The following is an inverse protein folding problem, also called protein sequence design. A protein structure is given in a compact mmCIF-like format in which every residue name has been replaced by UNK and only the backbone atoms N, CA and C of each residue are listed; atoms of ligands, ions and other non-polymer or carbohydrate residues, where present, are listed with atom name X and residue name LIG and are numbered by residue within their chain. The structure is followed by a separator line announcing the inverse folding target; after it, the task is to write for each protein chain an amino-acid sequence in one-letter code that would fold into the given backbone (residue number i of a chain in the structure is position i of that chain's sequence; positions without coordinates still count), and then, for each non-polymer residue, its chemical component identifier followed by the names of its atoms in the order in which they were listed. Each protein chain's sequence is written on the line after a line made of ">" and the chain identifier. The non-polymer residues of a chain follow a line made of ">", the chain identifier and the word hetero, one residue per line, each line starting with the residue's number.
data_IF_139600155421
#
_entry.id   IF_139600155421
#
_cell.length_a   1.000
_cell.length_b   1.000
_cell.length_c   1.000
_cell.angle_alpha   90.00
_cell.angle_beta   90.00
_cell.angle_gamma   90.00
#
_symmetry.space_group_name_H-M   'P 1'
#
loop_
_entity.id
_entity.type
_entity.pdbx_description
1 polymer ?
#
# COMPACT_ATOMS: atom_id res chain seq x y z
N UNK A 1 -59.06 18.18 16.88
CA UNK A 1 -58.64 16.33 17.29
C UNK A 1 -58.45 15.41 16.24
N UNK A 2 -57.92 15.33 15.81
CA UNK A 2 -57.32 13.87 15.42
C UNK A 2 -56.56 13.37 15.60
N UNK A 3 -56.81 11.62 16.40
CA UNK A 3 -55.87 10.94 17.01
C UNK A 3 -55.30 10.25 15.52
N UNK A 4 -53.64 10.21 15.48
CA UNK A 4 -52.89 9.45 14.52
C UNK A 4 -52.75 7.91 15.48
N UNK A 5 -53.62 6.82 14.65
CA UNK A 5 -52.66 5.46 15.08
C UNK A 5 -51.73 5.17 15.04
N UNK A 6 -50.65 4.60 15.80
CA UNK A 6 -49.74 4.02 15.56
C UNK A 6 -49.70 2.54 15.40
N UNK A 7 -48.94 2.35 14.06
CA UNK A 7 -49.12 0.62 13.99
C UNK A 7 -47.62 -0.25 14.40
N UNK A 8 -47.87 -0.52 14.82
CA UNK A 8 -46.42 -1.38 15.13
C UNK A 8 -46.48 -2.55 14.67
N UNK A 9 -45.57 -2.58 14.12
CA UNK A 9 -44.89 -3.84 12.93
C UNK A 9 -44.20 -5.06 14.09
N UNK A 10 -44.66 -6.14 14.42
CA UNK A 10 -43.68 -7.13 15.12
C UNK A 10 -43.45 -8.09 13.62
N UNK A 11 -42.10 -8.28 13.60
CA UNK A 11 -41.30 -9.38 12.38
C UNK A 11 -40.99 -10.22 13.85
N UNK A 12 -41.69 -11.52 13.88
CA UNK A 12 -41.24 -12.91 14.21
C UNK A 12 -40.59 -13.58 13.51
N UNK A 13 -38.91 -13.97 13.99
CA UNK A 13 -37.92 -14.58 13.40
C UNK A 13 -37.98 -15.74 13.75
N UNK A 14 -38.87 -16.95 12.86
CA UNK A 14 -38.90 -18.15 13.33
C UNK A 14 -37.91 -18.58 13.10
N UNK A 15 -36.94 -19.82 14.18
CA UNK A 15 -35.77 -20.22 14.25
C UNK A 15 -35.88 -21.78 14.15
N UNK A 16 -35.90 -22.19 12.85
CA UNK A 16 -35.88 -23.70 12.61
C UNK A 16 -34.65 -24.55 12.95
N UNK A 17 -34.61 -25.34 14.33
CA UNK A 17 -33.39 -26.15 14.60
C UNK A 17 -33.49 -27.16 14.14
N UNK A 18 -32.35 -28.03 12.68
CA UNK A 18 -32.41 -28.87 12.94
C UNK A 18 -31.52 -29.99 13.81
N UNK A 19 -31.48 -30.78 14.35
CA UNK A 19 -31.30 -31.51 15.21
C UNK A 19 -31.12 -33.24 14.51
N UNK A 20 -30.26 -33.68 14.13
CA UNK A 20 -30.26 -34.85 13.67
C UNK A 20 -28.81 -35.21 14.52
N UNK A 21 -29.00 -36.50 15.71
CA UNK A 21 -28.48 -37.19 16.21
C UNK A 21 -29.13 -38.71 15.92
N UNK A 22 -27.90 -39.32 15.86
CA UNK A 22 -27.37 -40.65 15.74
C UNK A 22 -25.73 -41.45 15.61
N UNK A 23 -25.25 -41.89 16.75
CA UNK A 23 -25.63 -42.69 17.62
C UNK A 23 -24.97 -43.73 16.80
N UNK A 24 -23.87 -44.59 18.20
CA UNK A 24 -23.28 -45.88 17.20
C UNK A 24 -22.27 -46.14 18.11
N UNK A 25 -22.28 -46.58 19.79
CA UNK A 25 -21.07 -47.39 20.47
C UNK A 25 -20.47 -48.30 19.47
N UNK A 26 -18.90 -48.30 20.01
CA UNK A 26 -18.13 -49.69 20.98
C UNK A 26 -17.07 -49.59 21.13
N UNK A 27 -17.06 -49.57 22.52
CA UNK A 27 -15.67 -49.95 23.30
C UNK A 27 -14.61 -51.41 22.81
N UNK A 28 -13.62 -51.11 23.18
CA UNK A 28 -12.65 -52.18 23.56
C UNK A 28 -11.18 -51.99 23.65
N UNK A 29 -10.89 -52.28 24.44
CA UNK A 29 -9.57 -51.54 25.39
C UNK A 29 -7.88 -52.82 24.99
N UNK A 30 -7.30 -52.22 25.39
CA UNK A 30 -5.91 -53.54 25.67
C UNK A 30 -4.52 -53.23 24.50
N UNK A 31 -3.65 -53.31 24.83
CA UNK A 31 -2.33 -53.09 25.85
C UNK A 31 -1.09 -53.18 25.13
N UNK A 32 -0.34 -52.44 25.87
CA UNK A 32 1.06 -52.65 25.70
C UNK A 32 1.81 -53.84 24.92
N UNK A 33 2.78 -53.66 23.91
CA UNK A 33 4.58 -53.98 24.71
C UNK A 33 5.26 -53.11 24.05
N UNK A 34 6.54 -53.00 24.44
CA UNK A 34 7.47 -52.03 24.35
C UNK A 34 8.31 -53.02 23.91
N UNK A 35 9.33 -52.72 22.70
CA UNK A 35 10.53 -52.93 22.43
C UNK A 35 11.34 -52.07 21.33
N UNK A 36 11.78 -51.41 21.36
CA UNK A 36 13.12 -51.83 21.94
C UNK A 36 14.36 -51.82 21.01
N UNK A 37 15.44 -50.81 20.13
CA UNK A 37 16.79 -51.11 19.59
C UNK A 37 16.59 -51.58 18.62
N UNK A 38 17.69 -51.38 17.03
CA UNK A 38 18.87 -50.98 17.36
C UNK A 38 19.36 -50.30 16.15
N UNK A 39 20.23 -49.37 16.13
CA UNK A 39 20.99 -48.50 15.35
C UNK A 39 21.95 -50.01 14.32
N UNK A 40 22.08 -49.58 13.04
CA UNK A 40 23.85 -49.95 12.51
C UNK A 40 23.28 -48.90 11.21
N UNK A 41 25.03 -48.32 11.20
CA UNK A 41 25.42 -47.44 10.57
C UNK A 41 26.01 -48.29 9.99
N UNK A 42 26.40 -47.33 8.35
CA UNK A 42 27.56 -47.91 7.74
C UNK A 42 27.76 -46.65 6.03
N UNK A 43 28.46 -45.67 5.97
CA UNK A 43 29.74 -45.43 5.61
C UNK A 43 30.02 -45.40 4.38
N UNK A 44 30.54 -45.20 3.50
CA UNK A 44 31.31 -44.24 3.04
C UNK A 44 31.59 -44.24 1.84
N UNK A 45 32.90 -43.13 1.17
CA UNK A 45 33.29 -43.00 -0.12
C UNK A 45 32.46 -42.26 -1.34
N UNK A 46 33.35 -41.53 -1.90
CA UNK A 46 34.68 -40.41 -2.21
C UNK A 46 34.58 -39.98 -3.27
N UNK A 47 34.89 -38.89 -3.22
CA UNK A 47 35.99 -38.22 -3.74
C UNK A 47 35.95 -38.52 -5.27
N UNK A 48 35.81 -37.27 -6.41
CA UNK A 48 37.14 -36.43 -6.30
C UNK A 48 36.51 -35.63 -7.89
N UNK A 49 37.20 -34.52 -8.05
CA UNK A 49 38.32 -33.44 -8.24
C UNK A 49 38.43 -33.07 -9.67
N UNK A 50 38.29 -31.81 -9.32
CA UNK A 50 39.12 -30.50 -10.45
C UNK A 50 39.81 -30.94 -11.81
N UNK A 51 39.48 -29.97 -12.22
CA UNK A 51 40.53 -29.30 -12.69
C UNK A 51 40.11 -28.07 -13.86
N UNK A 52 40.24 -26.62 -13.70
CA UNK A 52 41.15 -25.65 -13.75
C UNK A 52 41.43 -25.24 -15.49
N UNK A 53 41.06 -24.60 -15.81
CA UNK A 53 42.64 -23.87 -16.59
C UNK A 53 41.98 -22.74 -17.25
N UNK A 54 41.65 -21.76 -17.21
CA UNK A 54 42.80 -20.44 -17.51
C UNK A 54 42.83 -20.28 -18.82
N UNK A 55 43.06 -18.95 -19.37
CA UNK A 55 43.67 -17.99 -20.20
C UNK A 55 42.58 -17.86 -21.81
N UNK A 56 43.42 -16.48 -22.22
CA UNK A 56 43.81 -15.28 -21.86
C UNK A 56 44.03 -14.65 -22.80
N UNK A 57 43.97 -13.41 -22.90
CA UNK A 57 43.99 -12.23 -23.66
C UNK A 57 44.16 -11.96 -24.65
N UNK A 58 43.36 -10.76 -25.17
CA UNK A 58 44.57 -10.35 -26.09
C UNK A 58 43.42 -9.07 -26.73
N UNK A 59 44.10 -7.80 -26.15
CA UNK A 59 43.29 -6.51 -26.51
C UNK A 59 44.31 -6.23 -28.02
N UNK A 60 43.16 -5.26 -28.68
CA UNK A 60 44.16 -4.61 -29.68
C UNK A 60 42.89 -3.69 -30.03
N UNK A 61 43.70 -2.45 -29.96
CA UNK A 61 44.28 -1.20 -29.82
C UNK A 61 44.19 -0.54 -31.13
N UNK A 62 43.27 0.60 -31.95
CA UNK A 62 44.19 1.39 -33.02
C UNK A 62 42.78 2.42 -33.21
N UNK A 63 42.92 3.52 -32.58
CA UNK A 63 43.39 5.07 -32.95
C UNK A 63 43.04 5.38 -34.95
N UNK A 64 42.72 6.35 -34.82
CA UNK A 64 43.26 7.22 -35.62
C UNK A 64 42.16 8.29 -36.29
N UNK A 65 41.69 9.40 -36.43
CA UNK A 65 41.70 10.77 -36.59
C UNK A 65 41.26 11.24 -37.56
N UNK A 66 40.51 12.76 -37.23
CA UNK A 66 40.64 14.15 -38.11
C UNK A 66 40.28 14.29 -39.56
N UNK A 67 39.32 14.69 -39.97
CA UNK A 67 39.63 16.62 -39.84
C UNK A 67 38.30 16.91 -41.29
N UNK A 68 38.22 18.04 -40.33
CA UNK A 68 38.50 19.27 -40.74
C UNK A 68 36.96 20.05 -41.78
N UNK A 69 36.78 21.45 -41.96
CA UNK A 69 36.67 21.95 -42.62
C UNK A 69 34.86 22.17 -42.90
N UNK A 70 34.28 22.98 -42.43
CA UNK A 70 34.30 24.05 -42.49
C UNK A 70 33.82 25.27 -44.03
N UNK A 71 32.71 25.86 -43.62
CA UNK A 71 32.51 27.52 -44.06
C UNK A 71 31.14 28.02 -43.43
N UNK A 72 31.37 29.47 -43.33
CA UNK A 72 30.65 30.64 -42.83
C UNK A 72 29.91 30.54 -43.35
N UNK A 73 28.34 31.10 -43.57
CA UNK A 73 27.90 32.42 -43.64
C UNK A 73 27.13 33.31 -42.62
N UNK A 74 27.86 34.44 -42.26
CA UNK A 74 27.44 35.47 -41.54
C UNK A 74 25.51 35.54 -41.62
N UNK A 75 24.45 36.17 -41.54
CA UNK A 75 23.69 37.06 -41.45
C UNK A 75 23.61 37.68 -40.21
N UNK A 76 23.95 38.99 -40.06
CA UNK A 76 23.43 39.90 -38.45
C UNK A 76 21.77 40.22 -39.12
N UNK A 77 21.20 39.91 -37.70
CA UNK A 77 20.03 41.07 -37.40
C UNK A 77 19.98 41.15 -36.01
N UNK A 78 20.21 42.40 -35.56
CA UNK A 78 19.02 42.85 -34.23
C UNK A 78 18.76 42.36 -32.76
N UNK A 79 19.23 42.88 -32.17
CA UNK A 79 18.87 42.44 -30.79
C UNK A 79 17.42 43.61 -30.87
N UNK A 80 16.43 42.51 -29.96
CA UNK A 80 15.09 43.13 -29.06
C UNK A 80 15.21 42.74 -27.65
N UNK A 81 15.37 43.11 -26.60
CA UNK A 81 15.43 42.69 -25.55
C UNK A 81 13.86 42.93 -25.07
N UNK A 82 13.25 41.70 -24.97
CA UNK A 82 12.03 41.49 -24.45
C UNK A 82 12.16 40.92 -23.56
N UNK A 83 12.22 41.39 -22.17
CA UNK A 83 12.26 41.28 -20.68
C UNK A 83 11.35 39.86 -20.56
N UNK A 84 12.73 39.15 -20.17
CA UNK A 84 11.88 37.32 -19.81
C UNK A 84 10.89 37.44 -18.20
N UNK A 85 10.17 38.10 -18.77
CA UNK A 85 8.72 37.54 -17.93
C UNK A 85 8.85 35.99 -18.20
N UNK A 86 9.88 35.42 -16.79
CA UNK A 86 9.54 34.24 -16.39
C UNK A 86 7.90 33.73 -15.85
N UNK A 87 7.39 33.58 -16.74
CA UNK A 87 5.94 32.61 -16.60
C UNK A 87 6.40 30.96 -15.97
N UNK A 88 6.31 30.85 -14.98
CA UNK A 88 6.18 30.25 -14.03
C UNK A 88 4.85 29.00 -14.63
N UNK A 89 5.25 28.74 -15.88
CA UNK A 89 4.50 27.63 -16.94
C UNK A 89 4.67 26.29 -15.97
N UNK A 90 3.93 25.97 -15.45
CA UNK A 90 3.67 24.69 -14.32
C UNK A 90 3.10 23.93 -15.33
N UNK A 91 4.34 22.84 -15.70
CA UNK A 91 3.57 21.72 -16.46
C UNK A 91 2.29 21.26 -16.13
N UNK A 92 1.52 21.27 -16.52
CA UNK A 92 0.28 20.68 -16.63
C UNK A 92 0.44 18.79 -16.53
N UNK A 93 0.36 18.10 -15.41
CA UNK A 93 0.35 16.91 -15.63
C UNK A 93 -0.70 16.44 -15.97
N UNK A 94 -0.58 14.93 -15.91
CA UNK A 94 -1.87 13.91 -16.31
C UNK A 94 -2.83 14.04 -15.11
N UNK A 95 -1.97 13.68 -14.11
CA UNK A 95 -3.01 14.02 -12.66
C UNK A 95 -3.73 14.91 -12.65
N UNK A 96 -3.10 16.18 -12.96
CA UNK A 96 -3.80 17.55 -12.70
C UNK A 96 -5.10 18.19 -13.41
N UNK A 97 -4.76 17.30 -14.73
CA UNK A 97 -6.07 17.01 -15.52
C UNK A 97 -6.89 16.28 -14.74
N UNK A 98 -7.00 15.04 -14.40
CA UNK A 98 -7.72 13.82 -13.81
C UNK A 98 -8.21 14.64 -12.69
N UNK A 99 -7.72 15.51 -12.07
CA UNK A 99 -8.02 16.18 -10.76
C UNK A 99 -8.97 17.43 -10.94
N UNK A 100 -9.04 17.91 -11.93
CA UNK A 100 -9.94 18.52 -12.31
C UNK A 100 -11.42 17.80 -12.93
N UNK A 101 -10.95 17.35 -13.48
CA UNK A 101 -12.20 16.30 -14.41
C UNK A 101 -12.98 15.59 -13.01
N UNK A 102 -12.24 14.78 -12.11
CA UNK A 102 -12.89 14.40 -10.83
C UNK A 102 -13.50 15.48 -10.53
N UNK A 103 -13.01 16.77 -10.19
CA UNK A 103 -13.46 17.99 -9.23
C UNK A 103 -15.13 18.53 -9.80
N UNK A 104 -14.96 18.08 -11.15
CA UNK A 104 -16.17 18.26 -12.00
C UNK A 104 -17.11 17.34 -12.03
N UNK A 105 -16.69 16.16 -11.80
CA UNK A 105 -17.81 15.18 -11.79
C UNK A 105 -18.44 14.75 -10.49
N UNK A 106 -17.12 14.91 -8.93
CA UNK A 106 -17.58 14.86 -8.05
C UNK A 106 -17.95 15.59 -6.98
N UNK A 107 -17.62 17.05 -7.30
CA UNK A 107 -17.80 18.22 -6.66
C UNK A 107 -16.83 18.51 -5.57
N UNK A 108 -16.74 19.21 -4.46
CA UNK A 108 -15.51 19.52 -3.56
C UNK A 108 -15.20 17.78 -2.38
N UNK A 109 -14.08 17.54 -3.26
CA UNK A 109 -13.40 16.01 -3.26
C UNK A 109 -11.72 16.31 -2.69
N UNK A 110 -11.76 15.72 -1.68
CA UNK A 110 -9.65 15.99 -1.64
C UNK A 110 -9.14 14.96 -2.83
N UNK A 111 -8.22 14.90 -3.42
CA UNK A 111 -7.65 14.38 -4.49
C UNK A 111 -5.92 14.61 -4.01
N UNK A 112 -5.44 13.42 -4.34
CA UNK A 112 -3.92 13.69 -4.19
C UNK A 112 -2.93 14.79 -5.31
N UNK A 113 -2.13 15.36 -4.93
CA UNK A 113 -1.40 16.40 -6.05
C UNK A 113 -0.13 15.77 -6.37
N UNK A 114 -0.11 14.36 -6.32
CA UNK A 114 0.98 13.68 -7.04
C UNK A 114 0.52 12.61 -7.02
N UNK A 115 1.21 11.75 -8.12
CA UNK A 115 0.55 10.40 -8.53
C UNK A 115 1.59 8.76 -7.70
N UNK A 116 2.57 9.71 -6.73
CA UNK A 116 3.45 8.88 -5.66
C UNK A 116 4.51 8.20 -6.55
N UNK A 117 4.37 8.18 -7.98
CA UNK A 117 5.54 7.26 -8.51
C UNK A 117 6.57 8.05 -8.36
N UNK A 118 7.80 8.06 -8.63
CA UNK A 118 9.56 8.77 -8.39
C UNK A 118 9.82 9.83 -10.07
N UNK A 119 9.01 8.96 -10.99
CA UNK A 119 9.41 10.04 -12.32
C UNK A 119 8.00 10.10 -12.67
N UNK A 120 6.77 9.96 -12.31
CA UNK A 120 5.78 10.43 -12.42
C UNK A 120 5.22 9.79 -14.16
N UNK A 121 3.79 9.50 -14.14
CA UNK A 121 3.98 8.79 -15.43
C UNK A 121 2.95 9.94 -16.64
N UNK A 122 2.99 9.45 -17.59
CA UNK A 122 2.81 10.33 -18.50
C UNK A 122 1.60 9.32 -19.25
N UNK A 123 1.41 7.74 -18.97
CA UNK A 123 0.72 6.52 -19.09
C UNK A 123 -0.35 6.90 -17.54
N UNK A 124 -0.52 7.60 -16.99
CA UNK A 124 -1.34 7.41 -15.74
C UNK A 124 -2.53 7.39 -16.03
N UNK A 125 -3.42 6.19 -15.87
CA UNK A 125 -4.68 6.38 -16.07
C UNK A 125 -5.84 6.52 -14.67
N UNK A 126 -6.65 6.91 -15.04
CA UNK A 126 -7.63 7.12 -13.90
C UNK A 126 -8.92 6.46 -14.44
N UNK A 127 -9.65 5.76 -12.93
CA UNK A 127 -10.78 5.98 -13.21
C UNK A 127 -11.91 5.37 -11.87
N UNK A 128 -13.05 6.04 -11.50
CA UNK A 128 -13.83 6.67 -10.36
C UNK A 128 -15.43 5.52 -10.60
N UNK A 129 -15.50 5.98 -9.72
CA UNK A 129 -17.16 5.31 -9.26
C UNK A 129 -17.54 5.54 -8.23
N UNK A 130 -19.56 5.66 -7.81
CA UNK A 130 -19.82 6.54 -6.88
C UNK A 130 -20.30 7.75 -6.82
N UNK A 131 -20.07 8.65 -5.96
CA UNK A 131 -21.01 10.19 -6.03
C UNK A 131 -20.14 10.74 -5.10
N UNK A 132 -20.26 12.29 -4.82
CA UNK A 132 -19.30 12.91 -3.96
C UNK A 132 -19.67 12.02 -2.53
N UNK A 133 -20.55 11.41 -1.67
CA UNK A 133 -20.92 11.18 -0.35
C UNK A 133 -19.61 9.56 -0.82
N UNK A 134 -19.71 9.03 -0.98
CA UNK A 134 -19.44 7.21 -1.62
C UNK A 134 -18.54 7.38 -2.83
N UNK A 135 -17.17 7.55 -2.91
CA UNK A 135 -16.75 7.06 -3.99
C UNK A 135 -15.34 6.16 -4.11
N UNK A 136 -14.68 5.65 -4.81
CA UNK A 136 -13.45 5.27 -5.16
C UNK A 136 -12.86 5.57 -6.54
N UNK A 137 -11.80 5.98 -6.36
CA UNK A 137 -11.00 6.29 -7.62
C UNK A 137 -9.59 5.45 -7.79
N UNK A 138 -9.45 4.67 -8.99
CA UNK A 138 -8.58 3.47 -9.29
C UNK A 138 -7.21 4.43 -9.82
N UNK A 139 -6.18 4.29 -9.40
CA UNK A 139 -5.07 4.42 -10.35
C UNK A 139 -4.36 3.87 -11.17
N UNK A 140 -4.01 3.92 -12.19
CA UNK A 140 -3.46 2.38 -12.78
C UNK A 140 -2.41 3.26 -13.57
N UNK A 141 -1.43 2.54 -14.16
CA UNK A 141 -0.37 3.05 -15.62
C UNK A 141 -0.27 2.38 -16.82
N UNK A 142 -0.71 2.34 -17.35
CA UNK A 142 -0.84 1.30 -18.52
C UNK A 142 0.37 1.45 -19.26
N UNK A 143 0.23 0.66 -20.52
CA UNK A 143 1.16 1.34 -22.09
C UNK A 143 0.60 2.09 -22.78
N UNK A 144 -0.92 2.48 -22.43
CA UNK A 144 -1.41 3.47 -23.47
C UNK A 144 -2.34 4.51 -22.44
N UNK A 145 -1.95 5.95 -22.76
CA UNK A 145 -3.08 6.67 -21.84
C UNK A 145 -4.21 7.23 -22.65
N UNK A 146 -5.10 6.51 -21.48
CA UNK A 146 -6.52 6.67 -21.93
C UNK A 146 -7.30 8.11 -21.29
N UNK A 147 -8.54 8.29 -21.58
CA UNK A 147 -9.58 9.61 -20.97
C UNK A 147 -9.80 8.85 -19.45
N UNK A 148 -10.43 9.79 -18.30
CA UNK A 148 -11.04 9.09 -17.18
C UNK A 148 -12.49 8.43 -17.70
N UNK A 149 -12.01 7.23 -16.78
CA UNK A 149 -13.39 6.48 -17.24
C UNK A 149 -13.21 5.70 -18.66
N UNK A 150 -12.24 5.58 -18.93
CA UNK A 150 -12.01 5.00 -20.62
C UNK A 150 -12.42 3.36 -20.07
N UNK A 151 -13.35 2.63 -21.20
CA UNK A 151 -13.43 1.15 -20.83
C UNK A 151 -11.93 0.24 -20.55
N UNK A 152 -11.52 0.66 -21.62
CA UNK A 152 -9.69 0.01 -21.45
C UNK A 152 -9.22 -0.02 -19.65
N UNK A 153 -9.44 1.65 -19.38
CA UNK A 153 -8.75 1.39 -18.24
C UNK A 153 -9.43 0.29 -16.89
N UNK A 154 -10.79 -0.28 -16.93
CA UNK A 154 -11.39 -1.40 -16.59
C UNK A 154 -10.52 -2.74 -16.37
N UNK A 155 -9.76 -2.71 -17.61
CA UNK A 155 -8.73 -3.85 -17.60
C UNK A 155 -7.26 -3.62 -16.96
N UNK A 156 -7.37 -2.09 -16.39
CA UNK A 156 -6.26 -2.49 -15.74
C UNK A 156 -6.02 -2.86 -14.80
N UNK A 157 -4.90 -3.05 -14.07
CA UNK A 157 -4.47 -3.43 -12.54
C UNK A 157 -4.08 -2.21 -11.63
N UNK A 158 -4.83 -1.13 -11.51
CA UNK A 158 -4.65 -0.27 -10.39
C UNK A 158 -3.49 -0.64 -9.17
N UNK A 159 -2.58 0.26 -9.30
CA UNK A 159 -1.49 0.38 -7.97
C UNK A 159 -1.79 0.82 -6.98
N UNK A 160 -3.16 2.15 -7.10
CA UNK A 160 -3.70 2.97 -6.04
C UNK A 160 -4.98 2.94 -6.11
N UNK A 161 -5.90 2.89 -4.95
CA UNK A 161 -7.09 3.02 -5.13
C UNK A 161 -7.61 3.77 -3.74
N UNK A 162 -8.16 4.85 -4.04
CA UNK A 162 -8.40 5.97 -3.24
C UNK A 162 -10.17 5.78 -3.10
N UNK A 163 -10.57 5.78 -1.60
CA UNK A 163 -11.78 5.27 -1.29
C UNK A 163 -12.42 6.31 -0.25
N UNK A 164 -13.62 6.79 -0.87
CA UNK A 164 -14.28 7.73 0.66
C UNK A 164 -15.50 7.29 0.90
N UNK A 165 -15.61 6.59 2.04
CA UNK A 165 -17.38 6.30 2.53
C UNK A 165 -17.41 7.60 3.72
N UNK A 166 -18.89 7.68 3.69
CA UNK A 166 -19.49 8.89 4.76
C UNK A 166 -20.54 7.65 5.28
N UNK A 167 -20.37 8.32 6.76
CA UNK A 167 -21.27 7.50 7.80
C UNK A 167 -22.32 8.43 7.93
N UNK A 168 -23.11 7.55 9.00
CA UNK A 168 -24.62 8.62 9.77
C UNK A 168 -24.22 9.52 10.45
N UNK A 169 -22.63 8.75 11.15
CA UNK A 169 -22.20 9.61 12.76
C UNK A 169 -20.41 9.33 12.79
N UNK A 170 -19.99 10.13 13.73
CA UNK A 170 -18.83 10.05 13.94
C UNK A 170 -18.04 9.00 14.47
N UNK A 171 -18.96 8.16 15.15
CA UNK A 171 -19.14 6.89 16.47
C UNK A 171 -18.59 6.07 15.34
N UNK A 172 -20.14 6.13 14.28
CA UNK A 172 -19.97 4.53 13.35
C UNK A 172 -19.22 4.85 12.39
N UNK A 173 -18.01 5.77 11.93
CA UNK A 173 -17.03 6.19 10.88
C UNK A 173 -15.67 5.66 12.20
N UNK A 174 -15.64 6.28 12.97
CA UNK A 174 -14.27 5.73 14.01
C UNK A 174 -14.37 4.58 14.52
N UNK A 175 -15.26 3.74 14.12
CA UNK A 175 -15.09 2.02 14.34
C UNK A 175 -15.25 0.85 13.12
N UNK A 176 -14.82 2.13 11.86
CA UNK A 176 -14.08 1.69 11.40
C UNK A 176 -13.09 1.76 10.53
N UNK A 177 -12.04 2.70 11.64
CA UNK A 177 -10.39 2.60 11.58
C UNK A 177 -10.28 1.50 12.03
N UNK A 178 -9.28 0.70 11.69
CA UNK A 178 -8.57 -0.52 12.51
C UNK A 178 -7.61 -0.09 13.01
N UNK A 179 -7.81 0.34 14.14
CA UNK A 179 -6.78 1.33 15.23
C UNK A 179 -6.82 0.30 16.67
N UNK A 180 -5.19 -0.19 16.32
CA UNK A 180 -5.12 -0.66 17.73
C UNK A 180 -4.35 0.23 18.88
N UNK A 181 -5.81 -0.09 20.06
CA UNK A 181 -5.20 0.95 21.35
C UNK A 181 -3.82 0.28 22.11
N UNK A 182 -3.60 1.90 22.82
CA UNK A 182 -2.75 1.51 23.62
C UNK A 182 -2.40 0.18 24.45
N UNK A 183 -3.57 0.53 24.96
CA UNK A 183 -3.44 -0.68 26.27
C UNK A 183 -3.64 -2.33 25.26
N UNK A 184 -3.56 -2.45 24.04
CA UNK A 184 -3.20 -4.13 23.49
C UNK A 184 -1.83 -3.85 23.47
N UNK A 185 -1.64 -3.05 23.33
CA UNK A 185 0.08 -3.45 22.86
C UNK A 185 1.04 -3.52 24.53
N UNK A 186 0.62 -3.19 25.56
CA UNK A 186 1.08 -3.22 26.75
C UNK A 186 1.61 -4.75 27.34
N UNK A 187 2.79 -4.49 27.74
CA UNK A 187 3.66 -5.67 28.13
C UNK A 187 4.45 -6.24 26.73
N UNK A 188 4.21 -5.65 25.24
CA UNK A 188 4.76 -6.86 24.67
C UNK A 188 6.44 -5.85 24.55
N UNK A 189 7.33 -7.09 23.82
CA UNK A 189 8.78 -6.43 23.87
C UNK A 189 8.74 -5.22 22.43
N UNK A 190 9.91 -4.40 23.48
CA UNK A 190 9.61 -3.14 22.51
C UNK A 190 11.21 -2.98 22.23
N UNK A 191 10.89 -2.12 20.79
CA UNK A 191 12.23 -1.64 19.79
C UNK A 191 12.47 -0.24 19.93
N UNK A 192 13.49 0.40 19.14
CA UNK A 192 13.56 1.65 18.96
C UNK A 192 13.81 1.99 17.45
N UNK A 193 12.52 2.69 17.25
CA UNK A 193 12.32 2.92 15.20
C UNK A 193 13.47 4.06 15.14
N UNK A 194 14.15 4.43 15.64
CA UNK A 194 14.73 6.23 15.39
C UNK A 194 13.74 7.34 15.99
N UNK A 195 14.19 8.45 15.77
CA UNK A 195 13.38 9.79 16.34
C UNK A 195 12.27 9.61 17.31
N UNK A 196 12.93 9.00 18.48
CA UNK A 196 12.44 8.85 19.87
C UNK A 196 11.03 7.62 19.49
N UNK A 197 10.95 7.35 18.79
CA UNK A 197 9.54 5.87 18.23
C UNK A 197 10.05 4.90 18.75
N UNK A 198 9.14 4.65 19.80
CA UNK A 198 9.06 2.92 20.60
C UNK A 198 8.00 2.06 19.75
N UNK A 199 9.01 0.93 18.97
CA UNK A 199 7.87 -0.23 18.44
C UNK A 199 7.52 -0.99 19.46
N UNK A 200 6.84 -1.92 19.16
CA UNK A 200 6.21 -2.57 20.23
C UNK A 200 5.92 -4.36 19.20
N UNK A 201 6.54 -5.19 19.63
CA UNK A 201 7.00 -6.55 18.46
C UNK A 201 5.45 -7.51 19.19
N UNK A 202 5.10 -7.87 18.36
CA UNK A 202 4.00 -9.42 18.67
C UNK A 202 4.57 -10.16 17.66
N UNK A 203 4.21 -11.61 18.30
CA UNK A 203 4.79 -12.76 17.36
C UNK A 203 3.97 -13.59 17.59
N UNK A 204 3.42 -14.20 16.72
CA UNK A 204 2.11 -15.83 16.96
C UNK A 204 1.97 -16.03 15.39
N UNK A 205 1.86 -17.80 15.50
CA UNK A 205 1.46 -18.68 14.22
C UNK A 205 1.72 -18.62 13.57
N UNK A 206 3.28 -18.40 13.10
CA UNK A 206 4.50 -17.83 12.11
C UNK A 206 4.27 -16.50 11.61
N UNK A 207 3.41 -15.41 12.23
CA UNK A 207 3.12 -14.00 11.84
C UNK A 207 4.15 -13.35 13.05
N UNK A 208 4.57 -12.35 12.33
CA UNK A 208 5.17 -10.96 13.07
C UNK A 208 4.84 -9.93 12.97
N UNK A 209 4.34 -8.86 13.77
CA UNK A 209 3.68 -7.71 13.57
C UNK A 209 4.78 -6.41 14.48
N UNK A 210 5.08 -5.51 13.98
CA UNK A 210 5.73 -4.12 14.63
C UNK A 210 5.13 -3.08 14.77
N UNK A 211 4.27 -2.45 16.02
CA UNK A 211 3.27 -1.13 15.76
C UNK A 211 3.64 -0.40 16.66
N UNK A 212 3.47 0.77 16.27
CA UNK A 212 4.23 2.12 17.13
C UNK A 212 3.13 3.79 16.81
N UNK A 213 3.49 4.06 17.25
CA UNK A 213 2.25 5.51 17.15
C UNK A 213 2.64 6.92 16.76
N UNK A 214 2.09 7.53 16.27
CA UNK A 214 2.32 8.96 15.83
C UNK A 214 1.34 9.93 15.97
N UNK A 215 0.96 10.68 16.73
CA UNK A 215 -0.25 11.34 16.99
C UNK A 215 -1.21 10.55 17.11
N UNK A 216 -1.99 10.84 16.47
CA UNK A 216 -3.65 10.17 16.31
C UNK A 216 -3.24 8.32 15.27
N UNK A 217 -2.24 8.61 15.07
CA UNK A 217 -1.82 7.58 13.92
C UNK A 217 -1.42 6.11 14.64
N UNK A 218 -2.28 5.06 14.49
CA UNK A 218 -1.49 3.51 14.98
C UNK A 218 -1.04 2.59 13.77
N UNK A 219 0.07 2.80 13.48
CA UNK A 219 0.78 1.88 12.41
C UNK A 219 1.56 0.22 12.76
N UNK A 220 1.35 -0.08 11.98
CA UNK A 220 1.90 -1.69 12.14
C UNK A 220 1.85 -2.11 10.70
N UNK A 221 3.67 -3.15 10.72
CA UNK A 221 4.10 -3.59 10.05
C UNK A 221 4.04 -4.86 10.03
N UNK A 222 3.29 -5.70 9.11
CA UNK A 222 2.83 -7.13 9.37
C UNK A 222 4.49 -7.69 8.44
N UNK A 223 5.10 -9.17 8.92
CA UNK A 223 5.90 -9.97 8.21
C UNK A 223 5.71 -11.42 8.66
N UNK A 224 5.96 -12.31 7.49
CA UNK A 224 6.19 -13.49 7.82
C UNK A 224 7.32 -14.18 8.27
N UNK A 225 7.29 -14.98 9.53
CA UNK A 225 8.44 -15.46 10.37
C UNK A 225 9.06 -16.71 9.21
N UNK A 226 8.33 -16.98 8.87
CA UNK A 226 8.53 -18.36 7.82
C UNK A 226 9.14 -18.26 6.48
N UNK A 227 9.28 -16.75 5.90
CA UNK A 227 9.72 -16.19 4.93
C UNK A 227 11.32 -15.73 5.78
N UNK A 228 11.32 -15.55 6.82
CA UNK A 228 12.84 -15.21 7.53
C UNK A 228 12.54 -13.17 7.59
N UNK A 229 11.58 -13.02 7.34
CA UNK A 229 11.05 -11.69 7.02
C UNK A 229 11.10 -10.46 8.16
N UNK A 230 11.50 -9.74 8.47
CA UNK A 230 11.63 -8.85 9.74
C UNK A 230 10.95 -7.71 9.39
N UNK A 231 9.46 -6.94 10.03
CA UNK A 231 8.80 -6.20 9.67
C UNK A 231 9.70 -4.34 9.99
N UNK A 232 10.98 -4.93 10.95
CA UNK A 232 12.01 -3.36 11.33
C UNK A 232 12.21 -2.88 10.49
N UNK A 233 12.79 -3.03 9.49
CA UNK A 233 13.36 -2.93 8.06
C UNK A 233 12.49 -1.78 7.47
N UNK A 234 11.37 -2.29 7.08
CA UNK A 234 10.44 -1.48 7.06
C UNK A 234 9.66 -0.15 8.31
N UNK A 235 9.58 -0.66 8.96
CA UNK A 235 8.77 0.04 10.09
C UNK A 235 9.97 1.33 9.98
N UNK A 236 11.12 1.30 10.37
CA UNK A 236 12.06 2.23 10.48
C UNK A 236 12.36 3.36 9.27
N UNK A 237 11.84 2.17 7.89
CA UNK A 237 12.03 3.26 6.45
C UNK A 237 10.32 4.14 6.34
N UNK A 238 8.87 3.66 6.90
CA UNK A 238 8.49 4.37 7.35
C UNK A 238 8.17 5.45 8.73
N UNK A 239 8.89 5.23 9.57
CA UNK A 239 9.00 6.02 10.44
C UNK A 239 10.15 7.81 9.56
N UNK A 240 11.24 6.75 9.17
CA UNK A 240 11.81 8.30 8.42
C UNK A 240 11.13 9.17 6.86
N UNK A 241 10.35 8.45 6.91
CA UNK A 241 9.48 8.61 5.37
C UNK A 241 8.33 9.80 6.51
N UNK A 242 7.50 9.49 7.41
CA UNK A 242 6.91 10.76 7.86
C UNK A 242 7.52 11.59 9.05
N UNK A 243 8.83 11.67 8.71
CA UNK A 243 9.32 13.23 9.16
C UNK A 243 9.42 14.09 8.19
N UNK A 244 9.41 13.74 7.09
CA UNK A 244 9.03 14.80 5.71
C UNK A 244 7.98 14.84 5.15
N UNK A 245 6.99 13.51 5.15
CA UNK A 245 5.64 13.93 4.94
C UNK A 245 4.68 13.63 5.46
N UNK A 246 3.66 14.80 5.86
CA UNK A 246 2.52 14.99 6.82
C UNK A 246 1.31 14.86 6.03
N UNK A 247 1.14 13.40 6.84
CA UNK A 247 0.09 12.95 6.58
C UNK A 247 -1.77 13.51 7.40
N UNK A 248 -2.63 14.03 6.90
CA UNK A 248 -4.18 14.50 6.81
C UNK A 248 -4.04 14.20 8.29
N UNK A 249 -4.37 15.36 9.03
CA UNK A 249 -4.41 15.15 10.14
C UNK A 249 -5.98 14.20 10.61
N UNK A 250 -6.22 12.92 11.17
CA UNK A 250 -7.05 12.71 11.74
C UNK A 250 -8.13 13.33 12.62
N UNK A 251 -9.10 13.10 12.45
CA UNK A 251 -9.91 13.85 14.05
C UNK A 251 -10.02 13.20 14.88
N UNK A 252 -10.26 12.01 14.67
CA UNK A 252 -9.90 10.93 16.16
C UNK A 252 -8.99 9.87 15.87
N UNK A 253 -8.93 9.02 14.83
CA UNK A 253 -8.14 7.97 14.73
C UNK A 253 -7.58 8.13 13.19
N UNK A 254 -6.38 7.74 12.88
CA UNK A 254 -5.39 7.09 11.51
C UNK A 254 -5.07 5.67 11.90
N UNK A 255 -4.49 4.79 10.57
CA UNK A 255 -4.49 3.74 11.06
C UNK A 255 -3.45 3.88 9.36
N UNK A 256 -2.18 3.26 9.68
CA UNK A 256 -1.46 2.56 8.75
C UNK A 256 -1.12 1.36 8.54
N UNK A 257 -1.33 0.31 7.70
CA UNK A 257 -0.80 -1.12 7.92
C UNK A 257 -0.01 -1.37 6.59
N UNK A 258 1.09 -1.51 7.01
CA UNK A 258 2.04 -2.16 5.67
C UNK A 258 2.50 -3.83 5.79
N UNK A 259 2.47 -4.14 4.95
CA UNK A 259 3.34 -6.00 4.62
C UNK A 259 4.36 -5.76 3.59
N UNK A 260 5.17 -6.48 4.83
CA UNK A 260 7.12 -6.57 3.50
C UNK A 260 6.76 -7.06 2.37
N UNK A 261 5.99 -8.43 2.58
CA UNK A 261 5.03 -8.76 1.19
C UNK A 261 4.00 -7.98 0.62
N UNK A 262 4.55 -7.94 -1.20
CA UNK A 262 3.91 -7.16 -1.95
C UNK A 262 3.77 -8.08 -2.95
N UNK A 263 2.54 -8.69 -3.38
CA UNK A 263 2.46 -9.86 -4.67
C UNK A 263 2.24 -8.95 -5.52
N UNK A 264 2.15 -9.44 -7.08
CA UNK A 264 1.72 -8.42 -8.28
C UNK A 264 0.28 -8.73 -8.30
N UNK A 265 -0.06 -7.42 -8.16
CA UNK A 265 -1.11 -6.37 -8.35
C UNK A 265 -2.22 -6.58 -6.86
N UNK A 266 -1.67 -7.14 -5.84
CA UNK A 266 -2.15 -6.72 -4.09
C UNK A 266 -1.91 -5.49 -4.17
N UNK A 267 -2.75 -4.77 -2.97
CA UNK A 267 -2.99 -3.15 -2.86
C UNK A 267 -3.07 -3.80 -1.04
N UNK A 268 -2.16 -4.24 -0.29
CA UNK A 268 -2.22 -4.57 0.99
C UNK A 268 -1.62 -3.39 1.91
N UNK A 269 -0.90 -2.72 1.34
CA UNK A 269 -0.14 -1.25 2.08
C UNK A 269 -1.73 -0.11 2.04
N UNK A 270 -2.21 -0.13 2.87
CA UNK A 270 -3.23 0.87 3.72
C UNK A 270 -2.96 2.02 4.53
N UNK A 271 -3.29 2.99 4.09
CA UNK A 271 -3.26 3.88 5.09
C UNK A 271 -5.25 4.52 4.70
N UNK A 272 -5.70 4.92 6.16
CA UNK A 272 -6.90 4.98 6.74
C UNK A 272 -7.03 6.42 7.45
N UNK A 273 -8.10 7.20 7.24
CA UNK A 273 -8.15 8.53 8.27
C UNK A 273 -10.26 8.67 8.49
N UNK A 274 -10.20 8.84 9.81
CA UNK A 274 -10.98 9.54 10.32
C UNK A 274 -11.28 10.85 9.97
N UNK A 275 -12.29 11.67 9.15
CA UNK A 275 -12.80 13.25 9.28
C UNK A 275 -14.06 13.34 9.45
N UNK A 276 -14.48 13.46 10.75
CA UNK A 276 -15.73 13.44 11.15
C UNK A 276 -16.39 12.25 10.76
N UNK A 277 -17.44 12.58 10.45
CA UNK A 277 -18.35 11.24 9.70
C UNK A 277 -17.74 10.42 8.65
N UNK A 278 -16.74 10.92 8.36
CA UNK A 278 -16.26 10.53 6.61
C UNK A 278 -15.27 9.27 7.20
N UNK A 279 -14.53 8.17 6.56
CA UNK A 279 -13.64 7.99 6.06
C UNK A 279 -12.72 8.15 5.12
N UNK A 280 -11.46 8.25 4.88
CA UNK A 280 -10.39 7.99 3.58
C UNK A 280 -9.85 6.98 3.85
N UNK A 281 -9.66 6.06 2.80
CA UNK A 281 -8.91 5.20 2.62
C UNK A 281 -8.07 4.93 1.22
N UNK A 282 -7.03 4.45 1.61
CA UNK A 282 -5.68 4.61 0.34
C UNK A 282 -5.26 2.48 0.13
N UNK A 283 -5.38 2.24 -0.50
CA UNK A 283 -5.22 1.01 -0.50
C UNK A 283 -3.90 1.27 -1.32
N UNK A 284 -2.87 0.63 -1.87
CA UNK A 284 -1.71 0.29 -2.82
C UNK A 284 -0.79 -0.68 -2.37
N UNK A 285 -0.09 -0.90 -4.08
CA UNK A 285 0.77 -2.03 -4.34
C UNK A 285 2.32 -1.70 -3.10
N UNK A 286 2.42 -0.25 -2.67
CA UNK A 286 3.73 0.08 -2.38
C UNK A 286 3.32 0.98 -1.23
N UNK A 287 4.02 0.91 -0.33
CA UNK A 287 3.54 1.90 1.04
C UNK A 287 4.41 3.30 0.52
N UNK A 288 5.13 3.44 0.29
CA UNK A 288 5.74 4.58 -0.15
C UNK A 288 5.35 5.52 -0.93
N UNK A 289 4.72 4.86 -2.36
CA UNK A 289 4.12 5.26 -3.08
C UNK A 289 2.17 6.12 -2.45
N UNK A 290 1.80 5.00 -1.43
CA UNK A 290 0.65 5.34 -0.31
C UNK A 290 1.13 6.69 0.33
N UNK A 291 2.25 6.52 1.12
CA UNK A 291 2.52 8.20 1.78
C UNK A 291 2.60 8.70 1.31
N UNK A 292 3.60 9.05 0.21
CA UNK A 292 3.44 10.11 -0.81
C UNK A 292 2.40 11.14 -1.41
N UNK A 293 1.37 9.72 -1.57
CA UNK A 293 -0.10 10.32 -2.01
C UNK A 293 -0.69 10.85 -1.19
N UNK A 294 -0.48 10.11 0.13
CA UNK A 294 -2.06 10.80 1.01
C UNK A 294 -1.41 11.97 1.75
N UNK A 295 0.27 12.19 1.89
CA UNK A 295 0.69 13.65 2.36
C UNK A 295 0.39 14.63 1.04
N UNK A 296 0.05 14.36 0.02
CA UNK A 296 -0.24 15.32 -0.62
C UNK A 296 -1.79 15.70 -1.17
N UNK A 297 -2.55 15.12 -0.49
CA UNK A 297 -4.13 15.45 -0.18
C UNK A 297 -4.52 16.78 -0.55
N UNK A 298 -5.05 17.16 -1.05
CA UNK A 298 -5.70 18.49 -0.80
C UNK A 298 -7.13 18.64 -1.57
#
# INVERSE_FOLDING_TARGET
>A
MKKRKKTALLLTILMVGLLTACGGQKQAASSSKKATSEQTSVKKHSKSSQKSSSEKSSAVESTSTSSSQGLTSSSTTTSNSTASNSNNSSTVTRLSVFNQQLRNALGNVILPTTDGLENGSNKLNVRYEGNQANYTISYSVGNTAYQLNDEAVSKEIPYVQFKKTSYGTSSEASAQVDYIKQNDLNGLPTIDLGHNITGYEDAGAGQRYLSWYEGNWALTVHATAVNQQDPKTLAVQIVNMLESYRLPAPSQYGAIKADVNSSYGSRNQLIMWQQNNVIYQLNAHDITTAIKMAASMK
#
